data_IF_280656653858
#
_entry.id   IF_280656653858
#
_cell.length_a   1.000
_cell.length_b   1.000
_cell.length_c   1.000
_cell.angle_alpha   90.00
_cell.angle_beta   90.00
_cell.angle_gamma   90.00
#
_symmetry.space_group_name_H-M   'P 1'
#
loop_
_entity.id
_entity.type
_entity.pdbx_description
1 polymer ?
#
# COMPACT_ATOMS: atom_id res chain seq x y z
N UNK A 1 -29.81 -2.68 -23.51
CA UNK A 1 -30.54 -2.89 -21.94
C UNK A 1 -29.51 -2.66 -21.17
N UNK A 2 -29.03 -1.46 -20.52
CA UNK A 2 -28.11 -1.30 -19.86
C UNK A 2 -27.46 -2.37 -18.53
N UNK A 3 -26.24 -2.61 -18.41
CA UNK A 3 -25.58 -3.38 -17.67
C UNK A 3 -25.80 -2.45 -16.44
N UNK A 4 -25.61 -2.09 -14.94
CA UNK A 4 -25.19 -1.53 -13.85
C UNK A 4 -24.18 -1.37 -13.31
N UNK A 5 -23.93 0.18 -13.23
CA UNK A 5 -23.52 1.09 -12.53
C UNK A 5 -23.38 0.25 -11.02
N UNK A 6 -22.04 -0.63 -10.84
CA UNK A 6 -21.88 -1.11 -9.65
C UNK A 6 -20.97 0.28 -9.03
N UNK A 7 -21.19 0.72 -7.55
CA UNK A 7 -20.73 1.95 -7.12
C UNK A 7 -18.97 1.33 -7.23
N UNK A 8 -17.86 2.19 -7.60
CA UNK A 8 -16.47 1.69 -7.87
C UNK A 8 -16.29 1.41 -6.48
N UNK A 9 -15.15 0.37 -6.04
CA UNK A 9 -14.60 0.21 -4.50
C UNK A 9 -14.30 1.67 -4.12
N UNK A 10 -14.41 2.16 -2.88
CA UNK A 10 -13.71 2.84 -2.19
C UNK A 10 -12.42 2.47 -2.40
N UNK A 11 -11.23 3.61 -2.67
CA UNK A 11 -10.26 3.56 -2.43
C UNK A 11 -9.05 3.31 -1.00
N UNK A 12 -8.94 2.24 -1.21
CA UNK A 12 -7.44 2.49 0.17
C UNK A 12 -6.06 2.17 0.55
N UNK A 13 -5.70 2.75 1.67
CA UNK A 13 -4.51 3.24 1.32
C UNK A 13 -3.24 2.02 1.10
N UNK A 14 -3.79 0.62 1.90
CA UNK A 14 -3.21 -0.28 1.24
C UNK A 14 -3.14 -1.11 0.44
N UNK A 15 -4.13 -1.25 -0.38
CA UNK A 15 -4.25 -1.51 -1.81
C UNK A 15 -3.98 -0.63 -3.02
N UNK A 16 -4.17 0.32 -2.98
CA UNK A 16 -4.25 1.31 -3.95
C UNK A 16 -2.94 2.77 -3.95
N UNK A 17 -2.86 3.00 -2.86
CA UNK A 17 -1.75 4.17 -2.63
C UNK A 17 -0.46 3.74 -2.09
N UNK A 18 -0.44 2.87 -0.84
CA UNK A 18 0.80 2.26 -0.94
C UNK A 18 2.00 1.84 -1.46
N UNK A 19 1.27 1.02 -3.19
CA UNK A 19 2.26 0.51 -3.64
C UNK A 19 3.04 1.62 -4.62
N UNK A 20 2.13 2.72 -4.77
CA UNK A 20 2.34 3.98 -5.61
C UNK A 20 3.72 4.55 -4.69
N UNK A 21 3.31 4.78 -3.20
CA UNK A 21 4.08 5.53 -2.45
C UNK A 21 5.31 4.51 -2.35
N UNK A 22 5.29 3.24 -2.41
CA UNK A 22 6.62 1.73 -2.23
C UNK A 22 7.26 2.69 -3.71
N UNK A 23 7.10 2.51 -4.96
CA UNK A 23 7.77 2.80 -5.80
C UNK A 23 8.06 4.47 -6.16
N UNK A 24 7.49 5.50 -5.40
CA UNK A 24 7.83 6.76 -6.06
C UNK A 24 8.58 7.46 -4.75
N UNK A 25 8.34 7.30 -3.27
CA UNK A 25 8.10 8.38 -1.95
C UNK A 25 9.12 7.57 -0.67
N UNK A 26 8.86 6.28 -0.68
CA UNK A 26 9.43 5.13 0.68
C UNK A 26 10.93 5.66 0.76
N UNK A 27 11.90 5.48 -0.70
CA UNK A 27 13.07 6.02 -0.69
C UNK A 27 13.22 6.32 0.40
N UNK A 28 13.55 7.59 0.49
CA UNK A 28 13.96 8.97 1.23
C UNK A 28 12.23 9.39 2.26
N UNK A 29 11.27 9.00 2.18
CA UNK A 29 10.68 9.02 3.35
C UNK A 29 9.57 7.86 4.06
N UNK A 30 10.32 7.10 4.54
CA UNK A 30 10.09 6.16 5.14
C UNK A 30 10.83 4.82 5.15
N UNK A 31 11.88 4.68 4.19
CA UNK A 31 12.67 3.35 4.29
C UNK A 31 14.52 3.84 5.31
N UNK A 32 14.68 5.13 5.21
CA UNK A 32 15.79 5.56 6.20
C UNK A 32 14.88 6.19 7.65
N UNK A 33 15.66 5.56 8.36
CA UNK A 33 15.92 5.75 9.71
C UNK A 33 15.59 6.86 10.15
N UNK A 34 16.14 8.04 9.72
CA UNK A 34 15.70 9.32 9.53
C UNK A 34 14.91 10.20 8.51
N UNK A 35 13.53 9.57 7.86
CA UNK A 35 13.37 10.40 6.57
C UNK A 35 13.16 11.72 6.42
N UNK A 36 13.20 12.38 5.69
CA UNK A 36 14.13 13.62 4.44
C UNK A 36 12.56 14.55 5.33
N UNK A 37 12.97 15.86 5.63
CA UNK A 37 11.59 16.58 6.32
C UNK A 37 11.04 16.23 7.41
N UNK A 38 11.59 15.56 7.91
CA UNK A 38 10.54 14.46 9.42
C UNK A 38 9.61 13.88 8.57
N UNK A 39 9.38 13.70 7.21
CA UNK A 39 8.34 12.91 7.11
C UNK A 39 8.17 11.79 6.58
N UNK A 40 7.45 10.40 7.39
CA UNK A 40 7.06 9.33 6.81
C UNK A 40 5.71 9.17 6.01
N UNK A 41 5.97 8.16 5.11
CA UNK A 41 4.77 8.17 4.34
C UNK A 41 4.20 6.44 4.42
N UNK A 42 4.44 5.85 5.25
CA UNK A 42 4.56 4.67 5.24
C UNK A 42 2.89 4.41 6.16
N UNK A 43 2.23 5.24 6.46
CA UNK A 43 1.14 5.13 7.16
C UNK A 43 0.46 6.50 7.04
N UNK A 44 -1.00 6.40 6.72
CA UNK A 44 -1.52 7.56 6.50
C UNK A 44 -1.60 8.39 7.83
N UNK A 45 -2.27 7.93 9.13
CA UNK A 45 -1.64 8.89 10.26
C UNK A 45 -0.23 9.91 10.52
N UNK A 46 0.76 8.99 9.93
CA UNK A 46 2.02 10.09 9.67
C UNK A 46 2.32 11.08 8.49
N UNK A 47 1.51 11.06 7.47
CA UNK A 47 1.26 11.83 6.40
C UNK A 47 0.36 12.76 6.85
N UNK A 48 -1.12 12.57 7.71
CA UNK A 48 -1.83 13.41 8.39
C UNK A 48 -1.27 14.49 9.57
N UNK A 49 -0.60 13.68 10.21
CA UNK A 49 0.31 14.36 11.00
C UNK A 49 1.39 15.47 10.60
N UNK A 50 2.25 14.89 9.63
CA UNK A 50 3.06 15.42 8.46
C UNK A 50 4.17 15.82 9.39
N UNK A 51 5.13 16.65 8.49
CA UNK A 51 6.50 16.89 8.88
C UNK A 51 7.06 18.17 9.02
N UNK A 52 8.10 18.90 9.10
CA UNK A 52 8.94 20.39 8.92
C UNK A 52 8.19 20.79 8.23
N UNK A 53 7.55 20.48 6.88
CA UNK A 53 6.32 21.50 6.45
C UNK A 53 5.09 21.51 6.71
N UNK A 54 4.60 20.61 7.83
CA UNK A 54 3.44 20.20 8.82
C UNK A 54 2.65 19.34 7.55
N UNK A 55 1.46 19.26 7.56
CA UNK A 55 0.27 17.95 7.19
C UNK A 55 0.91 17.58 5.79
N UNK A 56 1.37 16.61 5.50
CA UNK A 56 1.57 16.34 3.75
C UNK A 56 0.13 15.90 3.03
N UNK A 57 -0.92 15.45 3.92
CA UNK A 57 -2.35 15.23 3.56
C UNK A 57 -3.67 16.01 4.22
N UNK A 58 -4.34 16.22 3.43
CA UNK A 58 -5.70 16.81 4.28
C UNK A 58 -6.82 16.00 3.75
N UNK A 59 -7.49 15.40 4.62
CA UNK A 59 -8.60 14.25 4.23
C UNK A 59 -9.93 15.20 3.47
N UNK A 60 -10.27 14.57 2.80
CA UNK A 60 -11.19 15.47 1.88
C UNK A 60 -11.03 16.81 0.92
N UNK A 61 -9.41 17.01 0.96
CA UNK A 61 -8.73 18.48 0.74
C UNK A 61 -7.81 17.83 -0.36
N UNK A 62 -7.98 17.90 -1.66
CA UNK A 62 -7.09 17.05 -2.18
C UNK A 62 -5.81 18.74 -2.86
N UNK A 63 -6.87 19.74 -2.83
CA UNK A 63 -6.49 20.84 -3.61
C UNK A 63 -5.19 21.41 -1.74
N UNK A 64 -5.50 21.01 -0.95
CA UNK A 64 -5.17 21.56 0.24
C UNK A 64 -3.86 20.79 1.21
N UNK A 65 -3.65 19.88 -0.07
CA UNK A 65 -2.87 19.03 0.22
C UNK A 65 -1.34 18.82 -0.16
N UNK A 66 0.07 19.32 0.38
CA UNK A 66 1.10 19.50 0.31
C UNK A 66 1.68 18.31 -0.53
N UNK A 67 1.32 16.88 -0.49
CA UNK A 67 1.91 15.94 -1.25
C UNK A 67 1.61 16.31 -2.56
N UNK A 68 0.20 16.48 -2.69
CA UNK A 68 -0.56 16.40 -4.06
C UNK A 68 0.68 18.40 -4.91
N UNK A 69 0.90 18.76 -3.94
CA UNK A 69 1.15 20.32 -4.46
C UNK A 69 2.99 19.90 -4.94
N UNK A 70 3.90 19.04 -3.62
CA UNK A 70 5.30 19.28 -4.30
C UNK A 70 5.10 18.03 -5.37
N UNK A 71 4.50 17.09 -5.42
CA UNK A 71 4.36 16.09 -6.63
C UNK A 71 3.92 17.21 -8.16
N UNK A 72 3.18 18.03 -8.37
CA UNK A 72 2.97 18.62 -9.29
C UNK A 72 3.58 19.61 -9.36
N UNK A 73 4.62 20.47 -8.85
CA UNK A 73 5.79 21.41 -9.10
C UNK A 73 6.73 21.00 -9.56
N UNK A 74 6.69 19.27 -9.80
CA UNK A 74 7.61 18.31 -9.83
C UNK A 74 8.97 18.80 -9.13
N UNK A 75 8.94 19.10 -7.75
CA UNK A 75 10.18 19.09 -6.65
C UNK A 75 9.74 17.41 -6.50
N UNK A 76 8.97 16.89 -6.27
CA UNK A 76 8.78 15.24 -5.41
C UNK A 76 7.93 14.71 -7.29
N UNK A 77 8.65 13.23 -7.58
CA UNK A 77 10.03 12.82 -6.36
C UNK A 77 10.56 13.60 -7.08
N UNK A 78 12.37 13.49 -6.67
CA UNK A 78 13.71 13.92 -7.78
C UNK A 78 14.29 13.41 -8.68
N UNK A 79 14.80 13.68 -9.46
CA UNK A 79 15.11 13.47 -10.80
C UNK A 79 14.48 12.72 -11.48
N UNK A 80 14.67 11.78 -12.33
CA UNK A 80 13.64 10.95 -13.46
C UNK A 80 12.80 10.07 -12.85
N UNK A 81 12.89 9.85 -12.23
CA UNK A 81 11.36 8.79 -11.44
C UNK A 81 10.05 9.70 -11.34
N UNK A 82 9.62 10.12 -13.00
CA UNK A 82 8.26 11.14 -12.72
C UNK A 82 6.83 9.71 -12.27
N UNK A 83 6.25 10.11 -11.26
CA UNK A 83 5.14 9.51 -10.85
C UNK A 83 3.91 9.79 -12.12
N UNK A 84 3.44 9.07 -12.79
CA UNK A 84 2.25 9.12 -14.03
C UNK A 84 1.17 10.35 -13.21
N UNK A 85 0.23 11.10 -14.19
CA UNK A 85 -0.62 11.71 -13.82
C UNK A 85 -1.74 10.54 -13.30
N UNK A 86 -1.84 9.45 -13.77
CA UNK A 86 -3.09 8.25 -13.44
C UNK A 86 -2.99 7.97 -11.99
N UNK A 87 -1.45 7.99 -11.26
CA UNK A 87 -1.01 7.72 -10.00
C UNK A 87 -1.42 9.14 -9.30
N UNK A 88 -1.07 9.91 -9.55
CA UNK A 88 -1.55 11.14 -9.11
C UNK A 88 -3.02 11.36 -8.93
N UNK A 89 -3.71 11.10 -9.80
CA UNK A 89 -4.67 10.74 -9.48
C UNK A 89 -5.64 9.81 -9.04
N UNK A 90 -5.13 8.81 -8.76
CA UNK A 90 -5.76 7.75 -7.86
C UNK A 90 -5.38 8.33 -6.45
N UNK A 91 -4.49 9.15 -5.86
CA UNK A 91 -4.12 9.70 -4.41
C UNK A 91 -4.86 10.83 -4.25
N UNK A 92 -5.24 11.73 -5.76
CA UNK A 92 -6.61 12.91 -5.06
C UNK A 92 -7.97 12.57 -4.66
N UNK A 93 -7.88 11.13 -5.47
CA UNK A 93 -9.19 10.63 -5.66
C UNK A 93 -9.52 9.77 -3.85
N UNK A 94 -8.51 9.25 -3.83
CA UNK A 94 -8.30 8.69 -2.40
C UNK A 94 -8.34 9.69 -1.16
N UNK A 95 -7.55 11.24 -1.53
CA UNK A 95 -7.86 12.03 -0.11
C UNK A 95 -9.07 12.14 0.04
N UNK A 96 -9.91 12.95 -1.49
CA UNK A 96 -10.97 13.47 -1.54
C UNK A 96 -12.01 12.60 -0.72
N UNK A 97 -11.93 10.82 -1.50
CA UNK A 97 -12.59 9.90 -0.49
C UNK A 97 -12.85 9.90 1.29
N UNK A 98 -11.66 10.71 1.87
CA UNK A 98 -11.07 11.09 2.81
C UNK A 98 -10.56 10.20 3.87
N UNK A 99 -8.84 9.81 2.81
CA UNK A 99 -7.76 9.55 3.11
C UNK A 99 -8.04 7.58 4.06
N UNK A 100 -9.04 6.91 3.60
CA UNK A 100 -9.77 5.77 4.23
C UNK A 100 -8.04 4.82 4.06
N UNK A 101 -8.24 4.11 5.14
CA UNK A 101 -7.26 2.70 5.56
C UNK A 101 -8.34 1.61 5.11
N UNK A 102 -7.67 0.28 4.52
CA UNK A 102 -8.75 -0.86 4.24
C UNK A 102 -8.80 -1.65 5.79
N UNK A 103 -8.27 -0.75 6.91
CA UNK A 103 -7.98 -1.65 7.98
C UNK A 103 -7.40 -0.59 8.67
N UNK A 104 -7.53 -0.66 10.26
CA UNK A 104 -7.02 -0.44 11.58
C UNK A 104 -5.27 -0.19 11.35
N UNK A 105 -4.97 0.88 11.16
CA UNK A 105 -3.19 1.13 11.24
C UNK A 105 -2.50 0.48 12.43
N UNK A 106 -1.33 -0.14 12.53
CA UNK A 106 -0.60 -0.43 13.82
C UNK A 106 0.16 0.43 14.48
N UNK A 107 0.00 0.56 15.34
CA UNK A 107 0.35 1.38 16.32
C UNK A 107 2.17 1.57 16.20
N UNK A 108 2.86 0.79 16.31
CA UNK A 108 4.38 0.66 15.93
C UNK A 108 4.47 -0.20 14.69
N UNK A 109 6.09 0.80 14.07
CA UNK A 109 6.29 -0.11 12.92
C UNK A 109 7.70 -0.88 13.47
N UNK A 110 7.61 -2.01 12.85
CA UNK A 110 8.66 -3.00 13.76
C UNK A 110 10.21 -2.63 12.43
N UNK A 111 10.93 -2.65 12.98
CA UNK A 111 12.08 -2.76 12.73
C UNK A 111 12.50 -3.62 11.47
N UNK A 112 13.12 -3.78 10.20
CA UNK A 112 13.20 -4.39 9.23
C UNK A 112 12.67 -3.97 7.71
N UNK A 113 12.35 -5.02 6.97
CA UNK A 113 12.06 -4.77 5.18
C UNK A 113 10.66 -4.71 5.54
N UNK A 114 9.98 -4.27 6.30
CA UNK A 114 8.52 -3.89 6.41
C UNK A 114 7.60 -4.59 5.48
N UNK A 115 7.90 -6.38 5.83
CA UNK A 115 7.02 -7.15 4.93
C UNK A 115 5.63 -6.88 5.86
N UNK A 116 4.35 -6.61 4.93
CA UNK A 116 3.17 -6.17 5.29
C UNK A 116 2.15 -7.40 6.02
N UNK A 117 1.17 -7.51 6.50
CA UNK A 117 0.38 -8.35 7.31
C UNK A 117 0.01 -9.18 5.80
N UNK A 118 -0.50 -8.93 5.18
CA UNK A 118 -1.01 -9.14 3.77
C UNK A 118 0.00 -9.79 2.69
N UNK A 119 1.27 -9.24 3.00
CA UNK A 119 2.78 -10.14 1.77
C UNK A 119 2.91 -11.39 2.80
N UNK A 120 2.90 -11.15 3.77
CA UNK A 120 2.72 -12.58 4.86
C UNK A 120 1.81 -13.31 4.78
N UNK A 121 0.51 -13.16 3.87
CA UNK A 121 -0.63 -13.89 3.60
C UNK A 121 -0.63 -14.63 2.08
N UNK A 122 0.61 -14.16 1.33
CA UNK A 122 1.32 -15.07 0.18
C UNK A 122 1.97 -16.65 1.08
N UNK A 123 1.39 -17.55 -0.10
CA UNK A 123 1.62 -19.11 0.02
C UNK A 123 2.69 -19.61 0.64
N UNK A 124 3.84 -18.46 0.00
CA UNK A 124 5.17 -19.33 0.18
C UNK A 124 5.95 -18.60 1.83
N UNK A 125 4.84 -17.50 2.41
CA UNK A 125 5.48 -17.19 3.74
C UNK A 125 4.30 -17.99 4.99
N UNK A 126 3.32 -18.89 4.18
CA UNK A 126 2.80 -19.67 5.12
C UNK A 126 3.27 -20.89 6.13
N UNK A 127 3.12 -21.58 7.01
CA UNK A 127 4.02 -22.45 7.30
C UNK A 127 2.84 -23.50 6.59
N UNK A 128 4.53 -24.51 6.35
CA UNK A 128 3.86 -25.88 5.71
C UNK A 128 2.98 -26.78 6.60
N UNK A 129 1.69 -26.86 5.93
CA UNK A 129 0.78 -27.57 6.86
C UNK A 129 1.12 -29.39 6.03
N UNK A 130 1.51 -30.32 6.65
CA UNK A 130 1.21 -31.52 5.75
C UNK A 130 -0.21 -31.81 5.63
N UNK A 131 -0.99 -32.28 4.70
CA UNK A 131 -2.39 -32.75 4.88
C UNK A 131 -1.97 -34.08 4.79
N UNK A 132 -3.00 -34.67 5.22
CA UNK A 132 -3.63 -35.48 5.19
C UNK A 132 -3.63 -36.83 3.84
N UNK A 133 -2.79 -37.76 3.95
CA UNK A 133 -2.41 -38.70 2.85
C UNK A 133 -4.09 -39.02 2.04
N UNK A 134 -4.26 -39.02 1.39
CA UNK A 134 -6.03 -39.79 0.97
C UNK A 134 -5.95 -41.05 0.95
N UNK A 135 -6.98 -41.79 1.11
CA UNK A 135 -7.47 -42.73 1.65
C UNK A 135 -7.56 -43.50 0.44
N UNK A 136 -6.46 -44.00 -0.79
CA UNK A 136 -6.64 -44.43 -1.65
C UNK A 136 -7.16 -46.13 -1.69
N UNK A 137 -8.60 -46.33 -2.64
CA UNK A 137 -8.96 -47.78 -2.62
C UNK A 137 -8.24 -48.35 -3.93
N UNK A 138 -7.62 -48.20 -4.59
CA UNK A 138 -6.68 -48.73 -6.03
C UNK A 138 -5.65 -48.47 -6.33
N UNK A 139 -5.33 -49.41 -6.67
CA UNK A 139 -3.74 -49.36 -7.14
C UNK A 139 -2.98 -48.95 -8.17
N UNK A 140 -3.44 -48.04 -8.39
CA UNK A 140 -2.98 -46.90 -9.89
C UNK A 140 -2.17 -46.06 -8.96
N UNK A 141 -2.27 -45.87 -7.70
CA UNK A 141 -0.80 -45.16 -6.89
C UNK A 141 0.42 -46.16 -6.50
N UNK A 142 1.48 -45.33 -7.43
CA UNK A 142 2.63 -45.99 -7.45
C UNK A 142 3.25 -45.07 -6.44
N UNK A 143 3.26 -44.39 -6.35
CA UNK A 143 4.22 -43.71 -5.23
C UNK A 143 3.35 -42.42 -4.23
N UNK A 144 3.99 -42.06 -3.33
CA UNK A 144 3.10 -40.96 -2.28
C UNK A 144 2.89 -39.43 -3.18
N UNK A 145 3.36 -39.36 -3.77
CA UNK A 145 2.89 -38.18 -4.97
C UNK A 145 1.35 -38.40 -5.40
N UNK A 146 1.23 -40.11 -6.00
CA UNK A 146 0.36 -39.95 -6.53
C UNK A 146 -1.11 -40.18 -6.15
N UNK A 147 -1.21 -40.53 -4.50
CA UNK A 147 -1.92 -40.20 -3.68
C UNK A 147 -2.56 -39.73 -3.46
#
# INVERSE_FOLDING_TARGET
MLSANEPAEPLTFERDIRPILKAHCLDCHGAEAEPKGGLDLRLARFMLSGGDSGAAIAAGQPAGSLLIERVESGEMPPGEKKMSAAELSTIRLWIEQGAKTSRPEPEKLDPGIGITPEEREFWSFQPIARPAVPDVKDGAVRTPIDS
#
